data_IF_029951301191
#
_entry.id   IF_029951301191
#
_cell.length_a   1.000
_cell.length_b   1.000
_cell.length_c   1.000
_cell.angle_alpha   90.00
_cell.angle_beta   90.00
_cell.angle_gamma   90.00
#
_symmetry.space_group_name_H-M   'P 1'
#
loop_
_entity.id
_entity.type
_entity.pdbx_description
1 polymer ?
#
# COMPACT_ATOMS: atom_id res chain seq x y z
N UNK A 1 -10.79 9.97 36.58
CA UNK A 1 -10.46 10.76 35.61
C UNK A 1 -9.77 9.70 34.61
N UNK A 2 -10.05 9.35 33.53
CA UNK A 2 -9.25 8.94 32.89
C UNK A 2 -8.46 9.91 31.95
N UNK A 3 -7.05 9.60 31.59
CA UNK A 3 -6.50 11.38 30.85
C UNK A 3 -6.35 10.81 29.62
N UNK A 4 -6.67 11.32 28.35
CA UNK A 4 -6.16 10.61 27.06
C UNK A 4 -5.33 11.86 26.48
N UNK A 5 -3.90 11.30 25.81
CA UNK A 5 -2.99 12.40 24.95
C UNK A 5 -3.69 12.68 23.84
N UNK A 6 -4.41 13.67 23.48
CA UNK A 6 -4.65 14.06 22.08
C UNK A 6 -3.91 14.47 21.30
N UNK A 7 -3.10 15.22 21.79
CA UNK A 7 -1.99 16.19 20.54
C UNK A 7 -0.17 15.39 21.02
N UNK A 8 0.26 15.36 20.30
CA UNK A 8 1.50 15.59 20.07
C UNK A 8 2.72 16.65 19.64
N UNK A 9 3.31 17.47 20.28
CA UNK A 9 3.53 18.71 19.75
C UNK A 9 2.34 19.52 19.52
N UNK A 10 2.69 19.94 18.56
CA UNK A 10 0.99 21.17 17.81
C UNK A 10 0.27 20.49 16.51
N UNK A 11 0.39 18.80 16.90
CA UNK A 11 -0.29 17.83 15.75
C UNK A 11 -1.33 17.35 16.97
N UNK A 12 -2.25 17.74 16.26
CA UNK A 12 -4.20 16.58 17.08
C UNK A 12 -4.02 15.65 16.31
N UNK A 13 -3.67 14.22 17.06
CA UNK A 13 -3.70 12.81 16.85
C UNK A 13 -4.95 12.56 16.28
N UNK A 14 -6.15 13.22 16.31
CA UNK A 14 -7.15 12.69 15.72
C UNK A 14 -7.89 13.73 14.57
N UNK A 15 -6.79 13.88 14.08
CA UNK A 15 -6.55 14.84 12.88
C UNK A 15 -7.66 14.05 11.76
N UNK A 16 -7.69 12.73 11.62
CA UNK A 16 -7.65 11.86 10.85
C UNK A 16 -9.00 11.81 10.80
N UNK A 17 -9.88 11.77 11.79
CA UNK A 17 -11.09 11.81 12.09
C UNK A 17 -12.24 12.83 11.29
N UNK A 18 -11.77 13.56 10.84
CA UNK A 18 -12.04 14.99 9.87
C UNK A 18 -11.45 15.36 8.48
N UNK A 19 -11.83 15.72 7.76
CA UNK A 19 -11.40 15.83 6.62
C UNK A 19 -10.02 16.51 6.56
N UNK A 20 -8.96 17.02 6.02
CA UNK A 20 -7.81 17.00 6.17
C UNK A 20 -6.92 17.21 5.18
N UNK A 21 -6.03 17.87 5.20
CA UNK A 21 -4.72 18.36 4.17
C UNK A 21 -3.89 17.33 4.04
N UNK A 22 -3.61 16.40 2.68
CA UNK A 22 -2.53 15.72 3.39
C UNK A 22 -1.30 16.25 1.85
N UNK A 23 -0.19 16.22 2.38
CA UNK A 23 1.01 16.70 1.22
C UNK A 23 2.10 15.75 1.04
N UNK A 24 2.58 15.35 0.23
CA UNK A 24 3.21 14.42 -0.16
C UNK A 24 4.87 15.15 -0.71
N UNK A 25 5.28 14.76 -0.07
CA UNK A 25 6.67 15.09 0.22
C UNK A 25 7.87 13.96 -0.85
N UNK A 26 8.33 14.74 -1.82
CA UNK A 26 9.82 13.92 -2.40
C UNK A 26 10.97 15.05 -2.05
N UNK A 27 12.16 14.18 -1.86
CA UNK A 27 13.87 14.62 -1.42
C UNK A 27 13.42 16.08 -0.48
N UNK A 28 12.40 16.15 0.62
CA UNK A 28 11.88 17.09 1.82
C UNK A 28 11.16 18.55 1.32
N UNK A 29 11.32 18.14 -0.36
CA UNK A 29 10.08 19.48 -0.86
C UNK A 29 8.60 18.82 -1.10
N UNK A 30 7.65 19.87 -0.53
CA UNK A 30 6.45 19.54 -0.98
C UNK A 30 6.30 19.37 -2.61
N UNK A 31 5.60 18.57 -3.18
CA UNK A 31 5.49 17.80 -4.24
C UNK A 31 3.90 17.66 -4.85
N UNK A 32 2.74 18.08 -4.24
CA UNK A 32 1.65 17.36 -3.97
C UNK A 32 0.48 17.48 -2.58
N UNK A 33 -0.31 18.23 -2.75
CA UNK A 33 -1.53 18.36 -1.70
C UNK A 33 -2.64 18.15 -2.48
N UNK A 34 -3.10 17.31 -1.44
CA UNK A 34 -4.93 17.01 -2.01
C UNK A 34 -5.71 17.21 -0.41
N UNK A 35 -7.03 17.06 -0.45
CA UNK A 35 -8.15 16.58 1.33
C UNK A 35 -8.07 15.23 1.00
N UNK A 36 -8.12 14.52 1.80
CA UNK A 36 -8.45 13.39 2.29
C UNK A 36 -9.65 13.35 3.27
N UNK A 37 -10.66 14.04 2.04
CA UNK A 37 -12.17 14.01 2.64
C UNK A 37 -13.34 14.43 1.34
N UNK A 38 -14.44 14.66 1.24
CA UNK A 38 -15.15 14.67 0.46
C UNK A 38 -14.99 15.51 -0.69
N UNK A 39 -14.37 16.66 -0.63
CA UNK A 39 -14.06 18.17 -1.48
C UNK A 39 -13.72 17.48 -2.98
N UNK A 40 -12.31 16.22 -2.27
CA UNK A 40 -11.40 15.57 -3.01
C UNK A 40 -12.56 14.82 -4.15
N UNK A 41 -12.41 14.99 -5.42
CA UNK A 41 -13.18 14.19 -6.19
C UNK A 41 -12.57 12.60 -6.11
N UNK A 42 -10.99 12.31 -6.12
CA UNK A 42 -10.58 11.03 -5.91
C UNK A 42 -10.78 10.38 -4.46
N UNK A 43 -11.74 11.31 -3.43
CA UNK A 43 -11.18 10.15 -1.96
C UNK A 43 -12.38 9.65 -2.21
N UNK A 44 -12.38 8.30 -1.77
CA UNK A 44 -13.40 7.41 -1.87
C UNK A 44 -13.63 6.91 -0.11
N UNK A 45 -14.43 6.49 0.25
CA UNK A 45 -15.19 6.14 1.62
C UNK A 45 -14.70 4.49 1.54
N UNK A 46 -14.14 3.78 2.52
CA UNK A 46 -13.74 2.72 2.91
C UNK A 46 -15.13 1.33 2.14
N UNK A 47 -16.47 1.79 2.05
CA UNK A 47 -17.59 1.17 1.85
C UNK A 47 -17.60 1.48 0.31
N UNK A 48 -17.19 2.38 -0.71
CA UNK A 48 -16.90 2.72 -1.85
C UNK A 48 -15.84 1.87 -2.72
N UNK A 49 -15.05 1.38 -2.62
CA UNK A 49 -14.05 0.30 -3.13
C UNK A 49 -14.65 -1.30 -2.97
N UNK A 50 -13.73 -2.11 -3.47
CA UNK A 50 -14.32 -3.15 -3.92
C UNK A 50 -13.68 -4.22 -2.36
N UNK A 51 -14.65 -5.19 -2.33
CA UNK A 51 -14.24 -5.78 -0.61
C UNK A 51 -13.20 -6.51 -1.50
N UNK A 52 -12.85 -6.63 -1.90
CA UNK A 52 -11.12 -7.39 -2.20
C UNK A 52 -10.12 -6.31 -2.39
N UNK A 53 -10.50 -5.19 -2.54
CA UNK A 53 -8.85 -4.50 -2.37
C UNK A 53 -8.74 -3.86 -0.85
N UNK A 54 -9.61 -4.27 0.25
CA UNK A 54 -8.59 -4.28 1.81
C UNK A 54 -8.21 -5.65 2.24
N UNK A 55 -9.02 -6.55 1.85
CA UNK A 55 -8.90 -7.96 1.84
C UNK A 55 -7.41 -8.43 1.59
N UNK A 56 -7.23 -8.04 0.23
CA UNK A 56 -5.58 -8.21 -0.64
C UNK A 56 -4.68 -7.60 -0.14
N UNK A 57 -5.19 -5.78 0.27
CA UNK A 57 -3.59 -5.29 0.92
C UNK A 57 -3.44 -5.59 2.49
N UNK A 58 -4.55 -5.89 2.86
CA UNK A 58 -4.05 -7.11 4.19
C UNK A 58 -3.46 -8.11 3.84
N UNK A 59 -3.12 -8.94 3.24
CA UNK A 59 -2.57 -10.24 2.93
C UNK A 59 -1.08 -9.46 2.64
N UNK A 60 -1.18 -8.70 1.88
CA UNK A 60 0.05 -8.08 1.46
C UNK A 60 0.94 -7.36 2.55
N UNK A 61 0.42 -5.93 3.29
CA UNK A 61 0.99 -5.80 4.13
C UNK A 61 0.94 -6.11 5.72
N UNK A 62 -0.18 -6.11 6.00
CA UNK A 62 -0.56 -6.49 7.47
C UNK A 62 -1.88 -7.45 7.70
N UNK A 63 -1.91 -8.59 7.51
CA UNK A 63 -2.86 -9.71 7.76
C UNK A 63 -3.27 -9.70 8.97
N UNK A 64 -3.01 -8.78 10.32
CA UNK A 64 -3.69 -8.85 11.76
C UNK A 64 -4.28 -7.37 11.24
N UNK A 65 -4.21 -6.19 10.74
CA UNK A 65 -4.78 -5.23 11.03
C UNK A 65 -5.65 -5.22 12.03
N UNK A 66 -6.74 -5.47 11.96
CA UNK A 66 -7.98 -5.67 12.34
C UNK A 66 -7.80 -5.88 14.03
N UNK A 67 -7.14 -6.90 14.29
CA UNK A 67 -6.91 -7.44 15.58
C UNK A 67 -5.82 -7.50 16.42
N UNK A 68 -4.85 -6.39 15.85
CA UNK A 68 -3.32 -5.60 16.86
C UNK A 68 -3.90 -4.40 17.09
N UNK A 69 -3.49 -3.93 18.49
CA UNK A 69 -3.11 -2.37 18.56
C UNK A 69 -2.26 -1.49 18.19
N UNK A 70 -1.62 -1.90 16.99
CA UNK A 70 -0.90 -1.11 16.09
C UNK A 70 0.42 -1.58 15.81
N UNK A 71 0.90 -2.42 17.45
CA UNK A 71 2.17 -3.74 16.82
C UNK A 71 1.62 -4.87 16.81
N UNK A 72 2.77 -5.38 16.36
CA UNK A 72 2.90 -7.26 16.35
C UNK A 72 4.64 -7.35 16.89
N UNK A 73 4.46 -7.35 17.82
CA UNK A 73 5.56 -7.62 18.96
C UNK A 73 6.73 -8.65 18.75
N UNK A 74 6.04 -9.48 17.97
CA UNK A 74 7.03 -10.78 17.56
C UNK A 74 7.75 -10.18 15.67
N UNK A 75 6.93 -9.44 15.09
CA UNK A 75 7.73 -8.87 13.77
C UNK A 75 8.73 -7.63 14.53
N UNK A 76 8.31 -6.83 15.28
CA UNK A 76 9.54 -5.90 15.38
C UNK A 76 10.49 -6.70 16.49
N UNK A 77 10.45 -7.04 16.89
CA UNK A 77 11.73 -8.10 17.54
C UNK A 77 12.46 -8.71 16.53
N UNK A 78 12.33 -9.41 15.58
CA UNK A 78 12.36 -9.97 14.21
C UNK A 78 12.97 -8.84 13.35
N UNK A 79 12.16 -8.11 13.01
CA UNK A 79 12.79 -6.88 12.08
C UNK A 79 13.99 -6.43 12.72
N UNK A 80 14.06 -5.97 14.35
CA UNK A 80 15.20 -5.37 14.98
C UNK A 80 16.49 -6.23 15.07
N UNK A 81 16.31 -7.83 15.19
CA UNK A 81 17.44 -8.88 15.56
C UNK A 81 17.99 -8.42 14.05
N UNK A 82 17.52 -8.48 12.74
CA UNK A 82 17.80 -8.36 11.41
C UNK A 82 18.47 -7.36 11.28
N UNK A 83 18.18 -6.28 11.45
CA UNK A 83 18.73 -4.65 11.32
C UNK A 83 19.90 -4.87 12.11
N UNK A 84 20.37 -5.36 13.18
CA UNK A 84 21.15 -5.29 13.51
C UNK A 84 22.08 -6.24 13.01
N UNK A 85 22.01 -7.36 12.35
CA UNK A 85 22.93 -8.41 11.89
C UNK A 85 23.37 -8.16 10.30
N UNK A 86 22.59 -6.97 9.58
CA UNK A 86 22.82 -6.40 8.29
C UNK A 86 23.02 -5.59 8.22
N UNK A 87 23.17 -4.34 9.84
CA UNK A 87 23.50 -2.98 9.74
C UNK A 87 22.76 -2.25 8.61
N UNK A 88 21.53 -2.46 8.18
CA UNK A 88 20.65 -1.80 7.61
C UNK A 88 19.10 -2.10 8.36
N UNK A 89 18.16 -0.86 8.13
CA UNK A 89 16.69 -1.20 8.74
C UNK A 89 16.02 -2.40 7.33
N UNK A 90 15.86 -3.54 7.83
CA UNK A 90 15.63 -4.23 7.07
C UNK A 90 13.46 -3.79 7.35
N UNK A 91 13.17 -4.67 5.92
CA UNK A 91 11.76 -4.68 5.42
C UNK A 91 10.91 -5.77 6.15
N UNK A 92 9.60 -5.21 6.59
CA UNK A 92 9.18 -6.55 6.85
C UNK A 92 8.37 -6.37 8.21
N UNK A 93 8.84 -5.35 9.16
CA UNK A 93 8.10 -5.08 10.54
C UNK A 93 7.36 -4.20 10.95
N UNK A 94 7.17 -3.48 9.96
CA UNK A 94 6.18 -2.11 10.12
C UNK A 94 4.50 -2.62 9.63
N UNK A 95 3.51 -2.67 10.17
CA UNK A 95 2.33 -2.35 9.87
C UNK A 95 1.69 -1.30 9.35
N UNK A 96 0.34 -1.49 8.92
CA UNK A 96 -0.06 -0.83 8.46
C UNK A 96 -0.63 0.88 8.98
N UNK A 97 -0.82 0.60 10.88
CA UNK A 97 -1.15 1.90 11.58
C UNK A 97 0.25 2.33 11.45
N UNK A 98 1.80 1.94 11.32
CA UNK A 98 3.06 2.62 11.52
C UNK A 98 3.27 3.43 10.33
N UNK A 99 2.56 2.54 8.97
CA UNK A 99 2.73 3.08 7.71
C UNK A 99 1.95 4.26 8.08
N UNK A 100 1.11 4.87 8.43
CA UNK A 100 -0.15 5.44 8.11
C UNK A 100 0.37 6.67 9.13
N UNK A 101 0.63 6.25 10.47
CA UNK A 101 1.02 7.70 11.16
C UNK A 101 2.28 8.15 10.72
N UNK A 102 3.55 7.37 10.11
CA UNK A 102 4.63 7.97 9.33
C UNK A 102 4.37 8.90 8.08
N UNK A 103 3.34 8.50 7.27
CA UNK A 103 3.15 9.31 6.25
C UNK A 103 1.86 10.76 6.17
N UNK A 104 1.38 10.55 7.49
CA UNK A 104 0.29 11.44 8.18
C UNK A 104 0.80 12.38 9.21
N UNK A 105 1.45 11.81 10.17
CA UNK A 105 2.17 12.44 11.41
C UNK A 105 4.01 13.10 10.85
N UNK A 106 4.65 12.11 10.23
CA UNK A 106 5.87 12.81 10.49
C UNK A 106 6.78 12.81 9.17
N UNK A 107 8.03 13.66 9.29
CA UNK A 107 8.67 14.05 8.65
C UNK A 107 9.08 12.55 7.69
N UNK A 108 9.71 12.79 6.49
CA UNK A 108 10.21 11.81 5.73
C UNK A 108 11.99 11.30 6.29
N UNK A 109 12.28 11.46 7.57
CA UNK A 109 13.99 11.42 7.64
C UNK A 109 13.96 10.21 8.42
N UNK A 110 15.27 9.47 7.79
CA UNK A 110 15.06 8.21 8.46
C UNK A 110 16.22 8.01 9.60
N UNK A 111 15.54 8.38 10.35
CA UNK A 111 16.65 7.85 11.69
C UNK A 111 15.81 7.09 13.02
N UNK A 112 16.75 6.48 13.75
CA UNK A 112 15.82 5.59 15.38
C UNK A 112 15.42 6.59 15.69
N UNK A 113 15.37 8.04 16.20
CA UNK A 113 14.54 8.51 17.06
C UNK A 113 12.87 8.92 16.86
N UNK A 114 13.14 8.93 15.02
CA UNK A 114 11.79 9.36 14.30
C UNK A 114 11.06 7.64 14.95
N UNK A 115 12.25 6.58 14.19
CA UNK A 115 11.15 5.58 14.46
C UNK A 115 10.51 5.05 15.85
N UNK A 116 11.34 5.80 16.96
CA UNK A 116 10.51 5.95 18.23
C UNK A 116 9.02 6.14 18.18
N UNK A 117 9.38 7.41 17.58
CA UNK A 117 8.14 8.45 17.30
C UNK A 117 7.14 7.81 16.55
N UNK A 118 7.26 7.32 15.46
CA UNK A 118 6.25 7.21 14.69
C UNK A 118 5.52 5.50 16.10
N UNK A 119 6.37 4.63 16.74
CA UNK A 119 5.84 3.67 17.69
C UNK A 119 4.62 4.71 17.94
N UNK A 120 5.47 5.51 19.19
CA UNK A 120 5.01 6.36 20.17
C UNK A 120 3.70 7.08 20.23
N UNK A 121 3.46 7.39 18.50
CA UNK A 121 2.06 7.81 17.95
C UNK A 121 1.19 6.88 18.26
N UNK A 122 1.67 5.61 17.47
CA UNK A 122 0.69 4.44 16.71
C UNK A 122 0.05 3.94 17.93
N UNK A 123 1.10 3.69 19.39
CA UNK A 123 0.13 3.43 21.14
C UNK A 123 -0.72 4.38 21.32
N UNK A 124 -0.60 5.72 20.88
CA UNK A 124 -1.11 6.41 21.54
C UNK A 124 -2.93 6.67 20.90
N UNK A 125 -2.54 6.64 19.34
CA UNK A 125 -3.83 6.38 18.40
C UNK A 125 -4.66 5.14 18.93
N UNK A 126 -3.64 3.98 18.84
CA UNK A 126 -4.59 2.44 19.12
C UNK A 126 -5.06 2.62 20.30
N UNK A 127 -4.29 2.63 21.75
CA UNK A 127 -4.62 2.67 22.81
C UNK A 127 -5.70 3.26 23.32
N UNK A 128 -5.81 4.64 22.86
CA UNK A 128 -6.78 5.16 23.32
C UNK A 128 -8.22 5.38 22.16
N UNK A 129 -8.37 4.41 20.97
CA UNK A 129 -8.95 4.56 20.38
C UNK A 129 -9.79 5.97 19.30
N UNK A 130 -8.17 6.83 19.58
CA UNK A 130 -8.61 8.20 19.05
C UNK A 130 -8.81 8.32 17.70
N UNK A 131 -9.07 6.99 16.72
CA UNK A 131 -9.23 6.96 15.19
C UNK A 131 -9.35 5.34 15.11
N UNK A 132 -10.91 5.02 14.98
CA UNK A 132 -11.31 3.26 14.06
C UNK A 132 -10.52 2.55 13.14
N UNK A 133 -10.47 1.68 13.44
CA UNK A 133 -9.72 0.93 12.29
C UNK A 133 -10.13 0.99 11.04
N UNK A 134 -11.27 1.34 10.59
CA UNK A 134 -11.92 1.32 9.46
C UNK A 134 -11.55 2.84 8.57
N UNK A 135 -12.00 4.15 9.88
CA UNK A 135 -11.04 5.16 9.60
C UNK A 135 -9.77 5.32 8.98
N UNK A 136 -9.29 5.08 9.63
CA UNK A 136 -7.35 4.66 9.35
C UNK A 136 -6.91 3.87 7.99
N UNK A 137 -7.82 2.57 7.93
CA UNK A 137 -8.10 1.90 6.15
C UNK A 137 -8.08 3.02 5.56
N UNK A 138 -9.82 3.32 5.43
CA UNK A 138 -10.22 4.26 4.30
C UNK A 138 -9.02 5.47 4.14
N UNK A 139 -7.96 6.39 5.74
CA UNK A 139 -7.49 7.15 5.16
C UNK A 139 -6.26 6.39 4.58
N UNK A 140 -5.39 5.71 4.31
CA UNK A 140 -4.66 4.92 3.82
C UNK A 140 -5.14 4.00 2.62
N UNK A 141 -6.74 3.76 2.10
CA UNK A 141 -6.58 3.62 1.27
C UNK A 141 -6.42 4.92 0.00
N UNK A 142 -6.78 6.46 0.30
CA UNK A 142 -6.30 7.53 -0.49
C UNK A 142 -5.59 8.33 -0.03
N UNK A 143 -4.44 7.85 0.86
CA UNK A 143 -3.15 8.11 0.30
C UNK A 143 -1.73 7.56 -0.28
N UNK A 144 -2.33 6.58 0.03
CA UNK A 144 -1.20 4.67 -0.79
C UNK A 144 -0.89 5.37 -1.82
N UNK A 145 0.84 5.04 -2.07
CA UNK A 145 1.33 5.47 -3.23
C UNK A 145 1.27 4.20 -4.17
N UNK A 146 0.67 3.97 -5.48
CA UNK A 146 0.71 2.81 -6.45
C UNK A 146 1.33 2.73 -7.48
N UNK A 147 1.91 3.91 -7.77
CA UNK A 147 3.00 4.59 -8.83
C UNK A 147 3.44 5.66 -9.06
N UNK A 148 4.09 6.20 -9.78
CA UNK A 148 4.98 7.28 -9.51
C UNK A 148 3.29 8.36 -9.74
N UNK A 149 3.44 9.42 -8.26
CA UNK A 149 2.43 10.37 -8.62
C UNK A 149 1.09 9.96 -8.56
N UNK A 150 0.82 8.76 -8.59
CA UNK A 150 -0.58 7.99 -8.08
C UNK A 150 -0.73 7.74 -6.62
N UNK A 151 -1.59 8.46 -6.07
CA UNK A 151 -2.24 8.21 -4.86
C UNK A 151 -3.49 8.42 -4.72
N UNK A 152 -3.82 7.09 -4.03
CA UNK A 152 -5.39 6.59 -3.64
C UNK A 152 -5.48 6.02 -4.65
N UNK A 153 -6.66 5.01 -4.03
CA UNK A 153 -7.55 3.94 -4.60
C UNK A 153 -7.94 3.85 -6.19
N UNK A 154 -8.97 5.76 -6.04
CA UNK A 154 -9.26 5.71 -7.16
C UNK A 154 -8.93 5.75 -8.14
N UNK A 155 -7.34 7.20 -7.94
CA UNK A 155 -6.41 7.07 -9.22
C UNK A 155 -5.57 5.88 -9.63
N UNK A 156 -5.18 5.24 -8.75
CA UNK A 156 -4.26 3.54 -9.25
C UNK A 156 -5.59 3.14 -9.91
N UNK A 157 -7.03 2.79 -9.57
CA UNK A 157 -7.96 2.19 -10.44
C UNK A 157 -8.08 2.80 -11.45
N UNK A 158 -8.15 4.12 -11.79
CA UNK A 158 -8.51 4.90 -13.09
C UNK A 158 -6.99 4.43 -13.90
N UNK A 159 -5.64 4.57 -13.48
CA UNK A 159 -4.57 4.85 -14.38
C UNK A 159 -4.24 3.02 -14.32
N UNK A 160 -4.89 2.02 -14.05
CA UNK A 160 -4.42 0.66 -14.68
C UNK A 160 -5.54 0.31 -14.93
N UNK A 161 -7.08 0.20 -14.71
CA UNK A 161 -7.87 -0.40 -15.34
C UNK A 161 -8.92 0.70 -15.55
N UNK A 162 -9.02 1.58 -15.86
CA UNK A 162 -9.75 2.49 -16.05
C UNK A 162 -11.22 2.59 -16.02
N UNK A 163 -11.05 1.77 -14.35
CA UNK A 163 -12.41 1.27 -13.51
C UNK A 163 -12.62 2.43 -12.47
N UNK A 164 -13.55 2.71 -11.39
CA UNK A 164 -13.99 3.00 -10.20
C UNK A 164 -13.66 2.24 -9.45
N UNK A 165 -12.79 2.21 -8.27
CA UNK A 165 -12.49 1.18 -6.98
C UNK A 165 -13.48 0.03 -7.00
N UNK A 166 -15.10 0.67 -6.84
CA UNK A 166 -15.96 -0.36 -6.51
C UNK A 166 -16.18 -1.38 -7.35
N UNK A 167 -15.70 -1.38 -8.57
CA UNK A 167 -15.72 -2.29 -10.03
C UNK A 167 -14.59 -3.36 -9.60
N UNK A 168 -13.50 -3.16 -9.32
CA UNK A 168 -12.37 -3.54 -9.43
C UNK A 168 -12.89 -5.31 -9.04
N UNK A 169 -12.29 -6.52 -9.52
CA UNK A 169 -12.30 -7.66 -9.44
C UNK A 169 -11.21 -8.24 -8.62
N UNK A 170 -11.36 -9.77 -8.05
CA UNK A 170 -10.12 -10.23 -7.53
C UNK A 170 -9.28 -9.97 -7.51
N UNK A 171 -8.87 -10.12 -9.28
CA UNK A 171 -7.53 -10.05 -9.40
C UNK A 171 -6.92 -9.39 -10.12
N UNK A 172 -7.69 -8.22 -9.95
CA UNK A 172 -7.30 -6.35 -9.87
C UNK A 172 -6.83 -5.99 -8.80
N UNK A 173 -7.55 -6.05 -7.55
CA UNK A 173 -7.33 -5.79 -6.12
C UNK A 173 -5.72 -6.68 -6.18
N UNK A 174 -5.77 -7.89 -6.21
CA UNK A 174 -4.16 -8.56 -5.69
C UNK A 174 -3.48 -8.01 -6.45
N UNK A 175 -3.44 -7.44 -7.68
CA UNK A 175 -2.42 -6.94 -8.82
C UNK A 175 -2.23 -5.31 -7.75
N UNK A 176 -3.08 -4.75 -7.28
CA UNK A 176 -2.89 -3.51 -6.41
C UNK A 176 -1.93 -3.48 -5.52
N UNK A 177 -2.64 -4.62 -4.80
CA UNK A 177 -1.77 -4.97 -3.35
C UNK A 177 -0.65 -5.25 -3.80
N UNK A 178 -0.12 -5.76 -4.18
CA UNK A 178 1.43 -6.80 -5.07
C UNK A 178 2.07 -5.44 -5.14
N UNK A 179 1.71 -4.02 -5.55
CA UNK A 179 2.79 -2.98 -6.07
C UNK A 179 3.28 -1.96 -5.15
N UNK A 180 1.98 -2.39 -4.18
CA UNK A 180 2.19 -1.40 -3.28
C UNK A 180 3.60 -1.22 -2.21
N UNK A 181 4.35 -2.59 -1.76
CA UNK A 181 5.35 -2.74 -1.51
C UNK A 181 6.63 -1.54 -1.95
N UNK A 182 6.42 -1.61 -3.65
CA UNK A 182 7.85 -1.03 -4.52
C UNK A 182 7.01 -0.16 -5.52
N UNK A 183 5.52 1.10 -4.83
CA UNK A 183 5.02 1.70 -5.88
C UNK A 183 5.61 2.31 -7.21
N UNK A 184 6.41 2.89 -6.77
CA UNK A 184 7.68 3.38 -7.80
C UNK A 184 8.27 2.57 -8.83
N UNK A 185 8.56 1.49 -8.42
CA UNK A 185 8.98 0.32 -9.83
C UNK A 185 8.11 -0.45 -9.92
N UNK A 186 6.69 0.20 -10.65
CA UNK A 186 5.64 -0.61 -10.85
C UNK A 186 6.28 -1.12 -12.23
N UNK A 187 6.51 -0.48 -13.51
CA UNK A 187 7.00 -1.04 -14.75
C UNK A 187 8.40 -1.94 -14.71
N UNK A 188 8.67 -2.04 -13.58
CA UNK A 188 9.54 -2.87 -13.50
C UNK A 188 8.90 -4.89 -12.97
N UNK A 189 7.81 -4.18 -12.60
CA UNK A 189 7.19 -5.51 -12.37
C UNK A 189 6.72 -6.33 -13.81
N UNK A 190 6.52 -5.58 -15.04
CA UNK A 190 6.21 -6.37 -16.11
C UNK A 190 7.13 -6.88 -17.27
N UNK A 191 6.91 -7.19 -17.97
CA UNK A 191 7.43 -7.60 -19.33
C UNK A 191 6.49 -7.69 -20.10
N UNK A 192 6.44 -6.33 -21.09
CA UNK A 192 4.89 -5.90 -22.08
C UNK A 192 4.42 -5.50 -21.07
N UNK A 193 3.38 -6.12 -20.96
CA UNK A 193 1.90 -6.01 -20.56
C UNK A 193 1.56 -7.36 -19.20
N UNK A 194 2.87 -8.18 -19.31
CA UNK A 194 2.71 -9.38 -18.00
C UNK A 194 3.63 -9.05 -17.33
N UNK A 195 2.95 -9.32 -15.85
CA UNK A 195 3.59 -9.51 -15.00
C UNK A 195 4.84 -10.32 -14.82
N UNK A 196 6.08 -10.20 -14.59
CA UNK A 196 6.74 -10.85 -14.31
C UNK A 196 6.96 -12.05 -13.36
N UNK A 197 7.92 -13.32 -13.06
CA UNK A 197 7.88 -14.55 -12.07
C UNK A 197 7.45 -14.10 -10.75
N UNK A 198 8.93 -13.16 -10.71
CA UNK A 198 8.97 -12.41 -8.90
C UNK A 198 7.63 -12.34 -8.70
N UNK A 199 6.79 -10.91 -9.32
CA UNK A 199 5.40 -10.94 -8.82
C UNK A 199 4.13 -11.30 -9.00
N UNK A 200 4.57 -12.30 -10.34
CA UNK A 200 3.45 -13.68 -10.18
C UNK A 200 3.55 -14.47 -8.69
N UNK A 201 4.75 -14.99 -8.17
CA UNK A 201 4.68 -15.76 -7.25
C UNK A 201 3.94 -14.76 -5.91
N UNK A 202 4.68 -13.61 -6.16
CA UNK A 202 4.07 -12.94 -4.64
C UNK A 202 2.53 -12.36 -5.00
N UNK A 203 1.86 -12.12 -5.83
CA UNK A 203 0.54 -12.09 -6.39
C UNK A 203 0.00 -13.97 -6.28
N UNK A 204 0.51 -14.93 -6.27
CA UNK A 204 0.20 -15.95 -5.83
C UNK A 204 0.03 -16.12 -4.68
N UNK A 205 0.96 -15.83 -3.47
CA UNK A 205 0.83 -15.71 -2.21
C UNK A 205 -0.02 -14.81 -2.04
N UNK A 206 -0.46 -14.02 -2.06
CA UNK A 206 -1.99 -13.15 -1.74
C UNK A 206 -2.74 -14.04 -1.67
N UNK A 207 -3.21 -14.42 -2.96
CA UNK A 207 -4.30 -15.05 -3.42
C UNK A 207 -4.36 -16.44 -2.60
N UNK A 208 -3.22 -17.25 -2.53
CA UNK A 208 -3.31 -18.40 -1.73
C UNK A 208 -3.89 -18.11 -0.08
N UNK A 209 -3.04 -17.06 0.47
CA UNK A 209 -3.52 -16.45 1.59
C UNK A 209 -5.36 -15.89 1.90
N UNK A 210 -5.32 -15.60 0.99
CA UNK A 210 -7.32 -15.29 1.01
C UNK A 210 -7.89 -15.91 1.00
N UNK A 211 -7.70 -17.43 0.30
CA UNK A 211 -8.60 -18.81 -0.03
C UNK A 211 -7.54 -19.25 1.30
N UNK A 212 -7.00 -19.56 2.07
CA UNK A 212 -6.31 -20.59 3.39
C UNK A 212 -6.94 -19.86 4.69
N UNK A 213 -7.21 -18.55 4.96
CA UNK A 213 -8.21 -17.87 5.81
C UNK A 213 -9.54 -17.76 5.71
N UNK A 214 -10.23 -18.26 4.74
CA UNK A 214 -11.33 -18.36 4.32
C UNK A 214 -11.57 -16.96 4.12
N UNK A 215 -11.23 -15.75 3.89
CA UNK A 215 -11.39 -14.68 3.25
C UNK A 215 -12.25 -14.45 1.66
N UNK A 216 -12.41 -15.04 0.79
CA UNK A 216 -12.70 -15.74 -0.17
C UNK A 216 -13.05 -17.40 -0.31
N UNK A 217 -14.12 -17.93 -1.04
CA UNK A 217 -13.97 -18.80 -1.37
C UNK A 217 -13.40 -19.62 -2.51
N UNK A 218 -12.98 -20.96 -2.16
CA UNK A 218 -12.22 -21.49 -3.71
C UNK A 218 -13.52 -21.19 -4.74
N UNK A 219 -14.59 -20.91 -5.10
CA UNK A 219 -15.59 -20.95 -5.99
C UNK A 219 -14.55 -19.48 -7.00
N UNK A 220 -14.76 -18.72 -6.07
CA UNK A 220 -14.23 -17.12 -6.31
C UNK A 220 -12.80 -17.14 -6.90
N UNK A 221 -12.09 -17.97 -6.40
CA UNK A 221 -10.68 -18.12 -6.49
C UNK A 221 -10.34 -18.69 -8.17
N UNK A 222 -11.63 -19.38 -8.30
CA UNK A 222 -11.36 -20.16 -9.61
C UNK A 222 -11.16 -19.03 -11.09
N UNK A 223 -9.62 -19.28 -11.84
CA UNK A 223 -9.71 -18.70 -12.75
C UNK A 223 -8.52 -17.42 -12.46
N UNK A 224 -8.40 -16.90 -11.29
CA UNK A 224 -8.05 -16.03 -10.68
C UNK A 224 -6.16 -16.18 -10.80
N UNK A 225 -5.59 -15.56 -11.72
CA UNK A 225 -4.18 -15.58 -11.96
C UNK A 225 -3.16 -14.36 -12.44
N UNK A 226 -2.28 -14.26 -12.49
CA UNK A 226 -1.82 -13.25 -12.71
C UNK A 226 -1.70 -12.85 -13.54
N UNK A 227 -2.01 -14.12 -15.19
CA UNK A 227 -2.41 -13.68 -16.42
C UNK A 227 -3.68 -13.12 -16.82
N UNK A 228 -4.43 -13.30 -15.50
CA UNK A 228 -6.10 -12.85 -15.29
C UNK A 228 -6.14 -11.16 -15.40
N UNK A 229 -4.90 -10.24 -14.91
CA UNK A 229 -4.78 -9.39 -14.85
C UNK A 229 -4.35 -8.46 -16.43
N UNK A 230 -5.52 -8.03 -16.51
CA UNK A 230 -5.72 -7.14 -17.76
C UNK A 230 -4.99 -5.42 -17.27
N UNK A 231 -4.58 -4.81 -17.70
CA UNK A 231 -3.77 -3.15 -18.25
C UNK A 231 -4.86 -2.86 -19.14
N UNK A 232 -6.03 -2.12 -18.97
CA UNK A 232 -6.35 -1.76 -19.58
C UNK A 232 -6.79 0.32 -19.58
N UNK A 233 -6.22 0.53 -18.50
CA UNK A 233 -6.04 1.90 -18.49
C UNK A 233 -4.84 2.76 -18.74
N UNK A 234 -4.26 4.08 -18.50
CA UNK A 234 -3.43 5.00 -19.44
C UNK A 234 -2.33 4.04 -19.12
N UNK A 235 -2.43 3.15 -18.04
CA UNK A 235 -0.65 1.97 -18.01
C UNK A 235 -0.01 1.47 -18.98
N UNK A 236 -1.23 1.28 -19.59
CA UNK A 236 -1.12 0.43 -20.95
C UNK A 236 -0.55 0.86 -22.23
N UNK A 237 -0.83 2.34 -22.28
CA UNK A 237 -0.04 3.40 -23.20
C UNK A 237 1.46 3.31 -22.61
N UNK A 238 1.14 3.85 -21.74
CA UNK A 238 3.15 3.53 -21.16
C UNK A 238 3.72 2.92 -20.82
N UNK A 239 3.51 0.92 -20.52
CA UNK A 239 3.89 0.41 -20.31
C UNK A 239 4.31 -0.32 -22.11
N UNK A 240 3.57 0.09 -23.30
CA UNK A 240 3.70 -0.39 -24.45
C UNK A 240 4.59 0.57 -25.33
N UNK A 241 5.08 2.04 -24.86
CA UNK A 241 5.72 2.96 -25.42
C UNK A 241 7.34 2.29 -24.66
N UNK A 242 7.25 2.39 -23.25
CA UNK A 242 8.86 1.42 -22.83
C UNK A 242 8.85 0.40 -23.57
N UNK A 243 8.03 -0.92 -23.73
CA UNK A 243 8.40 -1.97 -24.91
C UNK A 243 9.15 -1.35 -25.84
N UNK A 244 8.34 -0.36 -26.84
CA UNK A 244 8.62 -0.36 -28.19
C UNK A 244 9.67 0.63 -28.30
N UNK A 245 10.77 0.74 -26.95
CA UNK A 245 11.77 1.69 -26.89
C UNK A 245 13.16 0.86 -26.50
N UNK A 246 12.75 -0.04 -25.66
CA UNK A 246 13.95 -1.30 -25.21
C UNK A 246 14.58 -1.77 -26.69
N UNK A 247 15.66 -1.77 -27.41
CA UNK A 247 16.06 -2.66 -28.07
C UNK A 247 16.07 -4.08 -27.70
N UNK A 248 15.55 -5.03 -28.73
CA UNK A 248 15.47 -6.24 -28.87
C UNK A 248 16.71 -6.88 -28.64
N UNK A 249 17.28 -7.23 -27.43
CA UNK A 249 18.85 -7.77 -27.29
C UNK A 249 18.66 -9.19 -27.37
N UNK A 250 18.08 -9.70 -28.50
CA UNK A 250 18.26 -11.50 -28.81
C UNK A 250 18.28 -11.08 -30.10
N UNK A 251 20.02 -11.46 -30.62
CA UNK A 251 20.69 -12.15 -31.29
C UNK A 251 21.67 -13.17 -30.59
N UNK A 252 21.49 -14.25 -30.49
CA UNK A 252 22.60 -15.57 -30.67
C UNK A 252 23.59 -15.18 -30.89
N UNK A 253 24.37 -15.29 -29.88
CA UNK A 253 25.77 -15.82 -30.36
C UNK A 253 26.33 -16.85 -30.71
N UNK A 254 26.03 -16.23 -32.42
CA UNK A 254 26.66 -17.52 -33.37
C UNK A 254 27.98 -17.83 -32.41
N UNK A 255 28.55 -18.85 -31.98
CA UNK A 255 29.49 -19.62 -32.14
C UNK A 255 30.92 -19.67 -32.91
N UNK A 256 31.62 -18.75 -33.39
CA UNK A 256 32.84 -19.28 -33.76
C UNK A 256 34.27 -19.84 -32.73
#
# INVERSE_FOLDING_TARGET
>A
KDFHILAYGNTDLRKMNEPFEYTVYEQGEPVRSFEIGPANPSFRPFNAVSRYLPLAIMQSEDAGFFYHNGFIPSAIRESLIQDIKEQRFARGGSTLSMQLVKNVFLSRNKTIARKLEEMLIVWLIESDHLTSKERMFEVYLNIAEWGPMIYGAAEASHYYFAKEPSQLNLAECIFMASIIPKPKQFRYCFDGLRLKPYYEDFYRVILDRLVDRGLISSEEAVGVTPESVEITGPAKEYLTAIQSRSPRSSQPLDQK
#
